data_IF_550135477690
#
_entry.id   IF_550135477690
#
_cell.length_a   1.000
_cell.length_b   1.000
_cell.length_c   1.000
_cell.angle_alpha   90.00
_cell.angle_beta   90.00
_cell.angle_gamma   90.00
#
_symmetry.space_group_name_H-M   'P 1'
#
loop_
_entity.id
_entity.type
_entity.pdbx_description
1 polymer ?
#
# COMPACT_ATOMS: atom_id res chain seq x y z
N UNK A 1 -2.46 7.18 13.40
CA UNK A 1 -2.71 6.19 13.34
C UNK A 1 -0.87 6.08 14.29
N UNK A 2 -1.49 4.38 14.75
CA UNK A 2 -0.11 4.16 15.20
C UNK A 2 1.04 3.68 14.66
N UNK A 3 2.39 3.23 14.62
CA UNK A 3 2.76 2.55 14.04
C UNK A 3 2.62 1.33 13.60
N UNK A 4 1.58 0.54 14.12
CA UNK A 4 1.22 -1.24 14.35
C UNK A 4 0.39 -1.00 13.14
N UNK A 5 -1.10 -0.07 13.49
CA UNK A 5 -1.76 0.30 12.08
C UNK A 5 -1.03 0.50 10.78
N UNK A 6 -0.26 1.25 10.84
CA UNK A 6 0.72 1.67 9.45
C UNK A 6 1.29 -0.02 9.04
N UNK A 7 2.08 -0.64 9.61
CA UNK A 7 2.46 -1.92 9.30
C UNK A 7 1.25 -3.03 8.98
N UNK A 8 0.13 -2.72 9.70
CA UNK A 8 -0.95 -3.89 9.38
C UNK A 8 -1.83 -3.49 7.94
N UNK A 9 -1.71 -1.92 7.61
CA UNK A 9 -2.12 -1.48 6.40
C UNK A 9 -1.19 -1.90 5.27
N UNK A 10 0.22 -1.61 5.53
CA UNK A 10 0.66 -2.38 4.55
C UNK A 10 0.60 -3.46 4.16
N UNK A 11 0.57 -4.27 5.39
CA UNK A 11 0.59 -6.10 5.00
C UNK A 11 -0.66 -5.99 4.16
N UNK A 12 -1.89 -5.58 4.49
CA UNK A 12 -2.52 -5.53 3.96
C UNK A 12 -2.75 -5.19 2.29
N UNK A 13 -1.92 -4.04 1.93
CA UNK A 13 -1.83 -3.84 0.81
C UNK A 13 -1.26 -4.58 0.32
N UNK A 14 0.35 -5.67 0.27
CA UNK A 14 0.85 -6.39 -0.03
C UNK A 14 -0.24 -7.39 -0.69
N UNK A 15 -0.81 -7.99 0.57
CA UNK A 15 -1.72 -9.07 0.43
C UNK A 15 -2.82 -9.34 -0.46
N UNK A 16 -3.16 -7.51 -0.78
CA UNK A 16 -4.05 -6.93 -2.01
C UNK A 16 -3.35 -7.17 -3.29
N UNK A 17 -2.18 -6.82 -3.39
CA UNK A 17 -1.35 -6.93 -4.63
C UNK A 17 -1.22 -8.16 -5.35
N UNK A 18 -0.80 -9.28 -4.22
CA UNK A 18 -0.63 -10.53 -4.31
C UNK A 18 -1.93 -10.90 -5.18
N UNK A 19 -3.11 -10.94 -4.52
CA UNK A 19 -4.47 -11.82 -5.02
C UNK A 19 -4.46 -10.89 -6.46
N UNK A 20 -4.38 -10.05 -6.69
CA UNK A 20 -4.61 -9.33 -8.16
C UNK A 20 -3.63 -10.07 -8.97
N UNK A 21 -2.11 -10.34 -8.61
CA UNK A 21 -1.39 -11.19 -9.35
C UNK A 21 -1.74 -12.56 -10.02
N UNK A 22 -2.31 -13.14 -8.73
CA UNK A 22 -2.92 -14.57 -8.96
C UNK A 22 -3.89 -14.48 -9.83
N UNK A 23 -5.09 -13.92 -9.73
CA UNK A 23 -6.37 -13.51 -10.88
C UNK A 23 -5.73 -13.42 -12.10
N UNK A 24 -4.92 -12.31 -12.41
CA UNK A 24 -4.24 -11.74 -13.28
C UNK A 24 -3.67 -13.06 -14.00
N UNK A 25 -2.58 -14.51 -13.33
CA UNK A 25 -2.42 -15.44 -14.03
C UNK A 25 -2.93 -16.61 -14.01
N UNK A 26 -4.47 -16.46 -13.49
CA UNK A 26 -5.29 -17.43 -13.70
C UNK A 26 -6.11 -17.30 -15.72
N UNK A 27 -5.80 -16.32 -15.81
CA UNK A 27 -6.22 -15.93 -17.08
C UNK A 27 -5.58 -16.95 -18.09
N UNK A 28 -3.89 -17.13 -17.69
CA UNK A 28 -2.48 -17.42 -18.86
C UNK A 28 -2.73 -19.63 -18.34
N UNK A 29 -3.59 -19.64 -17.31
CA UNK A 29 -3.64 -21.19 -17.06
C UNK A 29 -5.16 -21.36 -17.82
N UNK A 30 -5.92 -20.55 -18.65
CA UNK A 30 -7.24 -20.95 -19.38
C UNK A 30 -8.16 -20.63 -17.98
N UNK A 31 -8.07 -19.88 -17.13
CA UNK A 31 -9.16 -20.38 -15.78
C UNK A 31 -9.66 -18.59 -15.88
N UNK A 32 -10.93 -18.48 -16.20
CA UNK A 32 -11.82 -16.90 -16.23
C UNK A 32 -11.96 -16.47 -14.64
N UNK A 33 -10.81 -15.83 -13.93
CA UNK A 33 -11.72 -15.58 -12.56
C UNK A 33 -13.14 -14.69 -12.58
N UNK A 34 -14.39 -14.94 -12.04
CA UNK A 34 -15.46 -14.12 -12.18
C UNK A 34 -14.81 -13.11 -12.00
N UNK A 35 -16.30 -11.94 -13.09
CA UNK A 35 -15.96 -10.68 -12.84
C UNK A 35 -16.73 -9.73 -11.59
N UNK A 36 -17.02 -10.60 -10.91
CA UNK A 36 -17.43 -10.09 -9.39
C UNK A 36 -16.00 -10.30 -8.00
N UNK A 37 -15.42 -11.52 -8.39
CA UNK A 37 -13.77 -11.66 -7.92
C UNK A 37 -12.93 -11.15 -8.21
N UNK A 38 -13.17 -9.98 -9.59
CA UNK A 38 -11.97 -9.30 -10.11
C UNK A 38 -12.59 -7.62 -9.76
N UNK A 39 -13.79 -7.44 -9.40
CA UNK A 39 -14.25 -6.29 -9.33
C UNK A 39 -13.72 -6.49 -7.37
N UNK A 40 -14.58 -7.51 -6.77
CA UNK A 40 -13.75 -7.38 -5.21
C UNK A 40 -12.46 -7.04 -4.75
N UNK A 41 -11.67 -7.77 -5.70
CA UNK A 41 -10.45 -7.76 -5.83
C UNK A 41 -9.61 -5.99 -6.00
N UNK A 42 -9.52 -5.51 -6.94
CA UNK A 42 -9.88 -4.39 -6.94
C UNK A 42 -10.34 -3.10 -6.18
N UNK A 43 -11.80 -3.58 -5.84
CA UNK A 43 -11.91 -2.29 -4.58
C UNK A 43 -11.51 -2.44 -3.38
N UNK A 44 -10.91 -3.63 -2.98
CA UNK A 44 -10.23 -4.11 -1.85
C UNK A 44 -8.52 -3.28 -1.99
N UNK A 45 -8.31 -3.48 -2.99
CA UNK A 45 -7.00 -2.64 -3.35
C UNK A 45 -7.15 -1.19 -3.45
N UNK A 46 -8.02 -0.39 -4.26
CA UNK A 46 -7.94 0.40 -3.97
C UNK A 46 -8.27 1.01 -2.28
N UNK A 47 -9.05 0.50 -2.06
CA UNK A 47 -9.18 1.40 -0.47
C UNK A 47 -8.62 1.01 0.63
N UNK A 48 -7.51 0.12 0.48
CA UNK A 48 -6.36 0.06 1.29
C UNK A 48 -5.26 1.12 0.47
N UNK A 49 -4.90 0.99 -0.79
CA UNK A 49 -4.25 2.25 -0.92
C UNK A 49 -5.01 3.68 -1.05
N UNK A 50 -5.84 4.27 -0.91
CA UNK A 50 -6.58 5.25 -0.37
C UNK A 50 -6.25 5.69 0.98
N UNK A 51 -6.55 4.62 2.03
CA UNK A 51 -6.27 4.80 3.20
C UNK A 51 -4.21 4.50 3.30
N UNK A 52 -3.66 4.41 2.57
CA UNK A 52 -2.27 4.53 3.17
C UNK A 52 -1.06 5.75 2.30
N UNK A 53 -2.04 6.49 1.58
CA UNK A 53 -1.64 7.87 0.90
C UNK A 53 -1.36 9.11 1.96
N UNK A 54 -2.60 9.27 3.13
CA UNK A 54 -2.08 10.21 3.80
C UNK A 54 -1.30 9.80 4.68
N UNK A 55 -0.80 8.77 4.84
CA UNK A 55 0.38 8.03 6.22
C UNK A 55 2.01 8.29 5.45
N UNK A 56 1.76 7.77 3.52
CA UNK A 56 3.07 8.22 2.84
C UNK A 56 3.26 9.80 2.68
N UNK A 57 2.62 10.43 2.68
CA UNK A 57 2.13 11.66 2.66
C UNK A 57 3.23 12.75 3.78
N UNK A 58 2.81 12.10 4.89
CA UNK A 58 3.08 12.32 6.68
C UNK A 58 4.74 11.34 6.81
N UNK A 59 5.07 10.49 5.93
CA UNK A 59 6.24 9.97 6.39
C UNK A 59 7.18 10.76 5.23
N UNK A 60 6.51 11.24 4.17
CA UNK A 60 7.67 11.96 2.96
C UNK A 60 7.62 13.41 3.93
N UNK A 61 6.45 13.76 4.21
CA UNK A 61 6.85 15.67 5.08
C UNK A 61 7.92 15.35 6.64
N UNK A 62 8.00 14.76 6.93
CA UNK A 62 8.68 13.81 8.06
C UNK A 62 10.39 14.07 7.68
N UNK A 63 10.27 12.77 6.37
CA UNK A 63 11.51 12.88 6.14
C UNK A 63 12.41 14.08 5.26
N UNK A 64 11.42 14.79 4.27
CA UNK A 64 12.01 16.24 4.41
C UNK A 64 12.30 17.23 5.53
N UNK A 65 11.76 16.72 6.68
CA UNK A 65 11.81 17.84 7.94
C UNK A 65 13.29 17.15 8.47
N UNK A 66 13.44 15.83 8.36
CA UNK A 66 14.90 15.81 8.79
C UNK A 66 16.09 15.89 7.98
N UNK A 67 16.05 16.17 7.15
CA UNK A 67 17.12 16.38 5.85
C UNK A 67 17.11 17.94 5.95
N UNK A 68 16.06 18.76 6.13
CA UNK A 68 16.52 20.60 6.25
C UNK A 68 16.94 20.86 8.09
N UNK A 69 17.01 19.67 8.63
CA UNK A 69 17.81 19.98 9.83
C UNK A 69 19.42 19.24 9.43
N UNK A 70 20.45 20.33 9.55
CA UNK A 70 21.80 20.01 9.92
C UNK A 70 21.91 18.73 11.08
N UNK A 71 22.31 18.26 11.27
CA UNK A 71 23.09 17.28 12.54
C UNK A 71 23.94 18.18 12.56
N UNK A 72 24.08 19.33 13.82
CA UNK A 72 23.86 20.44 13.90
C UNK A 72 25.66 20.76 13.70
N UNK A 73 25.75 22.13 13.46
CA UNK A 73 26.77 22.78 13.84
C UNK A 73 26.94 22.34 15.23
N UNK A 74 28.27 21.66 15.84
CA UNK A 74 28.75 21.48 17.30
C UNK A 74 29.43 23.15 17.29
N UNK A 75 29.08 23.84 18.36
CA UNK A 75 29.73 24.92 18.90
C UNK A 75 30.46 24.14 19.96
#
# INVERSE_FOLDING_TARGET
>A
MSLDENIDLTRKLQHAGQTLVRLSRYGALGITPSRDNLQKAADYFESISAKLEPILKSVEATKSVQRVRPLGMRG
#
